data_IF_221416931104
#
_entry.id   IF_221416931104
#
_cell.length_a   1.000
_cell.length_b   1.000
_cell.length_c   1.000
_cell.angle_alpha   90.00
_cell.angle_beta   90.00
_cell.angle_gamma   90.00
#
_symmetry.space_group_name_H-M   'P 1'
#
loop_
_entity.id
_entity.type
_entity.pdbx_description
1 polymer ?
#
# COMPACT_ATOMS: atom_id res chain seq x y z
N UNK A 1 4.23 -14.88 18.76
CA UNK A 1 3.65 -13.65 18.57
C UNK A 1 3.66 -13.43 16.39
N UNK A 2 2.38 -13.61 16.46
CA UNK A 2 2.06 -13.05 15.06
C UNK A 2 2.44 -11.90 14.62
N UNK A 3 3.30 -11.80 13.57
CA UNK A 3 3.36 -10.41 12.66
C UNK A 3 3.00 -10.24 11.49
N UNK A 4 2.42 -8.90 11.44
CA UNK A 4 1.80 -7.98 10.84
C UNK A 4 2.58 -8.67 9.69
N UNK A 5 1.57 -8.77 8.77
CA UNK A 5 1.85 -9.40 6.99
C UNK A 5 1.67 -8.07 6.36
N UNK A 6 2.48 -7.49 5.59
CA UNK A 6 2.69 -6.52 4.95
C UNK A 6 3.20 -7.19 3.29
N UNK A 7 2.08 -6.87 2.17
CA UNK A 7 2.55 -7.15 1.15
C UNK A 7 2.54 -5.66 -0.16
N UNK A 8 3.91 -5.06 -0.55
CA UNK A 8 4.22 -3.99 -0.89
C UNK A 8 4.34 -4.33 -2.64
N UNK A 9 3.11 -3.83 -3.36
CA UNK A 9 3.57 -4.46 -5.04
C UNK A 9 3.53 -2.72 -5.86
N UNK A 10 5.14 -3.13 -6.48
CA UNK A 10 4.72 -1.66 -7.16
C UNK A 10 4.66 -1.77 -8.61
N UNK A 11 4.07 -1.43 -9.48
CA UNK A 11 3.26 -1.09 -10.29
C UNK A 11 4.96 -1.07 -11.38
N UNK A 12 4.83 -1.43 -12.64
CA UNK A 12 5.80 -1.78 -13.77
C UNK A 12 6.41 -0.27 -14.16
N UNK A 13 7.41 -0.10 -14.28
CA UNK A 13 7.85 1.56 -14.47
C UNK A 13 8.54 2.46 -13.45
N UNK A 14 7.75 1.64 -12.12
CA UNK A 14 8.32 2.59 -10.57
C UNK A 14 9.35 1.86 -9.88
N UNK A 15 9.64 0.51 -10.38
CA UNK A 15 10.71 0.06 -9.89
C UNK A 15 11.91 0.70 -9.65
N UNK A 16 12.29 0.71 -8.06
CA UNK A 16 13.53 1.68 -8.06
C UNK A 16 13.25 3.51 -8.00
N UNK A 17 12.10 3.40 -8.32
CA UNK A 17 11.67 4.81 -7.83
C UNK A 17 11.27 5.37 -6.34
N UNK A 18 11.16 4.04 -5.50
CA UNK A 18 11.26 4.29 -4.00
C UNK A 18 11.12 2.20 -3.76
N UNK A 19 11.66 2.45 -2.58
CA UNK A 19 12.27 1.18 -1.90
C UNK A 19 11.05 0.41 -1.00
N UNK A 20 10.44 -1.11 -1.42
CA UNK A 20 9.75 -1.45 -0.92
C UNK A 20 10.07 -2.02 0.33
N UNK A 21 11.02 -2.01 0.81
CA UNK A 21 11.53 -2.31 2.34
C UNK A 21 11.70 -1.22 3.13
N UNK A 22 12.00 -0.03 2.73
CA UNK A 22 11.37 0.95 3.04
C UNK A 22 10.17 1.38 3.27
N UNK A 23 9.19 1.07 2.25
CA UNK A 23 7.58 1.68 2.26
C UNK A 23 6.82 0.33 3.60
N UNK A 24 7.52 -1.36 3.52
CA UNK A 24 7.21 -1.95 4.68
C UNK A 24 7.47 -1.54 6.02
N UNK A 25 8.50 -0.73 5.99
CA UNK A 25 9.21 -0.69 7.80
C UNK A 25 8.24 0.82 7.82
N UNK A 26 7.60 1.66 6.98
CA UNK A 26 6.63 2.70 7.12
C UNK A 26 5.69 2.40 8.07
N UNK A 27 4.87 1.43 7.01
CA UNK A 27 3.57 0.80 7.14
C UNK A 27 3.62 0.01 8.32
N UNK A 28 4.58 -0.78 9.05
CA UNK A 28 4.56 -1.67 10.11
C UNK A 28 4.48 -0.76 11.31
N UNK A 29 5.82 0.28 11.09
CA UNK A 29 5.86 1.78 12.04
C UNK A 29 3.86 2.06 12.48
N UNK A 30 3.65 2.81 11.71
CA UNK A 30 2.37 3.12 11.64
C UNK A 30 0.91 2.36 12.58
N UNK A 31 0.77 0.67 11.72
CA UNK A 31 0.09 -0.16 12.44
C UNK A 31 0.40 -0.40 13.93
N UNK A 32 1.66 -0.61 14.40
CA UNK A 32 1.94 -0.46 15.34
C UNK A 32 1.56 0.56 16.57
N UNK A 33 1.76 2.00 16.07
CA UNK A 33 1.45 3.28 16.42
C UNK A 33 0.11 3.58 16.86
N UNK A 34 -0.72 2.54 15.97
CA UNK A 34 -1.95 2.82 15.58
C UNK A 34 -2.43 1.36 16.92
N UNK A 35 -1.84 0.65 17.43
CA UNK A 35 -2.34 -0.48 18.02
C UNK A 35 -3.10 -1.50 17.23
N UNK A 36 -2.57 -1.89 16.17
CA UNK A 36 -3.44 -2.81 15.41
C UNK A 36 -3.16 -4.16 15.52
N UNK A 37 -3.77 -5.06 15.64
CA UNK A 37 -4.06 -6.37 16.28
C UNK A 37 -2.61 -6.81 14.85
N UNK A 38 -1.68 -8.23 15.96
CA UNK A 38 -0.78 -8.58 15.09
C UNK A 38 -1.32 -9.34 14.38
N UNK A 39 -2.35 -10.11 14.25
CA UNK A 39 -2.93 -11.01 13.34
C UNK A 39 -3.48 -10.35 11.78
N UNK A 40 -2.65 -9.23 11.51
CA UNK A 40 -3.59 -8.05 10.51
C UNK A 40 -2.82 -8.57 9.07
N UNK A 41 -3.43 -8.64 8.23
CA UNK A 41 -2.62 -8.56 6.76
C UNK A 41 -2.80 -7.13 5.94
N UNK A 42 -2.10 -6.38 5.28
CA UNK A 42 -2.16 -4.94 4.75
C UNK A 42 -1.65 -5.17 3.21
N UNK A 43 -2.32 -5.24 2.34
CA UNK A 43 -1.70 -5.07 0.73
C UNK A 43 -1.49 -3.53 0.52
N UNK A 44 -0.07 -3.01 0.22
CA UNK A 44 0.17 -1.58 -0.41
C UNK A 44 0.49 -1.78 -1.98
N UNK A 45 -0.12 -1.05 -3.06
CA UNK A 45 -0.06 -0.89 -4.12
C UNK A 45 0.43 0.17 -4.70
N UNK A 46 1.94 0.29 -4.73
CA UNK A 46 1.80 1.99 -5.71
C UNK A 46 1.97 1.49 -7.14
N UNK A 47 0.86 2.65 -7.45
CA UNK A 47 0.15 2.47 -8.96
C UNK A 47 0.71 3.46 -9.86
N UNK A 48 0.19 3.77 -10.94
CA UNK A 48 0.17 5.04 -11.49
C UNK A 48 -1.16 5.95 -11.91
N UNK A 49 -0.96 6.83 -11.93
CA UNK A 49 -1.81 8.19 -11.37
C UNK A 49 -3.01 7.74 -12.80
N UNK A 50 -2.78 6.88 -14.36
CA UNK A 50 -4.08 6.35 -14.37
C UNK A 50 -4.86 4.98 -13.73
N UNK A 51 -4.12 4.22 -13.30
CA UNK A 51 -4.15 3.16 -12.42
C UNK A 51 -5.15 3.96 -11.20
N UNK A 52 -4.77 4.63 -10.67
CA UNK A 52 -5.33 5.40 -9.13
C UNK A 52 -6.88 5.85 -10.06
N UNK A 53 -6.90 6.83 -10.98
CA UNK A 53 -7.78 7.55 -11.37
C UNK A 53 -9.00 6.24 -11.73
N UNK A 54 -8.73 5.37 -12.49
CA UNK A 54 -9.57 3.55 -12.93
C UNK A 54 -10.00 3.47 -11.67
N UNK A 55 -9.24 3.30 -10.80
CA UNK A 55 -9.83 2.35 -9.13
C UNK A 55 -10.81 3.70 -8.67
N UNK A 56 -10.52 4.86 -8.49
CA UNK A 56 -11.70 5.59 -8.00
C UNK A 56 -12.58 5.87 -8.89
N UNK A 57 -12.22 5.74 -10.10
CA UNK A 57 -14.09 5.66 -10.75
C UNK A 57 -14.72 4.46 -10.70
N UNK A 58 -13.88 2.72 -10.33
CA UNK A 58 -14.45 1.64 -10.14
C UNK A 58 -15.44 1.73 -8.74
N UNK A 59 -14.24 2.44 -8.25
CA UNK A 59 -14.86 2.17 -6.78
C UNK A 59 -15.71 2.93 -5.56
N UNK A 60 -14.87 4.45 -6.47
CA UNK A 60 -15.56 5.74 -5.45
C UNK A 60 -16.56 6.20 -6.39
N UNK A 61 -16.86 6.22 -7.32
CA UNK A 61 -17.50 6.93 -8.47
C UNK A 61 -16.58 8.56 -8.72
N UNK A 62 -15.44 8.36 -8.83
CA UNK A 62 -14.95 9.56 -8.79
C UNK A 62 -14.05 9.55 -9.81
N UNK A 63 -14.20 10.63 -11.42
CA UNK A 63 -13.32 10.46 -12.13
C UNK A 63 -11.87 10.99 -12.09
N UNK A 64 -11.34 11.07 -10.73
CA UNK A 64 -9.79 10.85 -10.89
C UNK A 64 -8.72 10.81 -9.99
N UNK A 65 -7.35 10.80 -9.92
CA UNK A 65 -6.72 9.89 -9.59
C UNK A 65 -7.22 10.56 -7.56
#
# INVERSE_FOLDING_TARGET
MNVIEINVLIDAGFEGCIDAVWLHSIAERVLVAQGVSSNTELGLVIASQERVRQLNRNYLGKDRP
#
